data_IF_648139949401
#
_entry.id   IF_648139949401
#
_cell.length_a   1.000
_cell.length_b   1.000
_cell.length_c   1.000
_cell.angle_alpha   90.00
_cell.angle_beta   90.00
_cell.angle_gamma   90.00
#
_symmetry.space_group_name_H-M   'P 1'
#
loop_
_entity.id
_entity.type
_entity.pdbx_description
1 polymer ?
#
# COMPACT_ATOMS: atom_id res chain seq x y z
N UNK A 1 6.08 -16.67 37.09
CA UNK A 1 6.95 -15.29 37.71
C UNK A 1 7.39 -14.67 36.56
N UNK A 2 8.51 -15.23 36.16
CA UNK A 2 9.52 -14.24 35.07
C UNK A 2 9.35 -14.58 34.29
N UNK A 3 8.31 -15.19 33.28
CA UNK A 3 7.92 -15.09 32.30
C UNK A 3 6.45 -14.01 32.32
N UNK A 4 6.27 -13.71 32.99
CA UNK A 4 5.06 -12.76 33.84
C UNK A 4 5.13 -10.99 33.04
N UNK A 5 7.12 -11.40 33.38
CA UNK A 5 8.16 -10.06 33.66
C UNK A 5 8.46 -10.00 32.49
N UNK A 6 7.80 -10.54 31.16
CA UNK A 6 8.60 -10.56 29.78
C UNK A 6 9.84 -11.46 29.53
N UNK A 7 9.84 -12.37 30.83
CA UNK A 7 11.08 -13.59 30.29
C UNK A 7 10.74 -14.26 29.30
N UNK A 8 11.76 -15.25 28.64
CA UNK A 8 11.77 -16.16 27.42
C UNK A 8 11.15 -17.10 27.84
N UNK A 9 10.73 -17.84 27.22
CA UNK A 9 10.51 -19.71 27.49
C UNK A 9 10.75 -20.14 26.19
N UNK A 10 11.53 -21.53 26.44
CA UNK A 10 11.92 -22.05 25.61
C UNK A 10 11.51 -23.64 25.47
N UNK A 11 10.91 -24.06 24.89
CA UNK A 11 10.64 -25.61 24.45
C UNK A 11 11.99 -26.25 24.43
N UNK A 12 12.20 -27.40 24.94
CA UNK A 12 13.20 -28.71 24.36
C UNK A 12 12.91 -29.71 23.73
N UNK A 13 13.00 -30.14 22.44
CA UNK A 13 12.31 -31.05 21.98
C UNK A 13 13.35 -32.31 21.79
N UNK A 14 13.18 -33.86 21.91
CA UNK A 14 14.25 -34.70 21.81
C UNK A 14 13.56 -35.76 21.12
N UNK A 15 13.89 -36.39 19.76
CA UNK A 15 13.73 -37.20 19.27
C UNK A 15 14.80 -38.19 19.26
N UNK A 16 14.10 -39.44 19.52
CA UNK A 16 15.61 -40.76 19.54
C UNK A 16 14.72 -41.59 18.52
N UNK A 17 15.41 -42.80 17.94
CA UNK A 17 15.17 -43.65 17.45
C UNK A 17 14.69 -45.10 18.71
N UNK A 18 13.48 -45.69 18.43
CA UNK A 18 13.22 -46.69 19.27
C UNK A 18 14.11 -47.45 20.21
N UNK A 19 13.92 -47.39 21.32
CA UNK A 19 15.12 -48.14 22.38
C UNK A 19 16.60 -47.22 22.32
N UNK A 20 16.50 -45.79 21.83
CA UNK A 20 17.21 -45.05 22.52
C UNK A 20 16.94 -44.26 23.56
N UNK A 21 17.60 -43.50 24.54
CA UNK A 21 17.40 -42.60 25.67
C UNK A 21 18.01 -41.54 24.92
N UNK A 22 17.54 -40.33 25.74
CA UNK A 22 18.04 -38.93 25.00
C UNK A 22 19.03 -38.30 25.68
N UNK A 23 19.20 -38.53 26.83
CA UNK A 23 19.83 -38.48 27.76
C UNK A 23 21.75 -38.62 27.67
N UNK A 24 22.54 -37.92 27.49
CA UNK A 24 23.90 -38.18 27.52
C UNK A 24 24.61 -38.83 28.66
N UNK A 25 24.14 -38.82 29.41
CA UNK A 25 24.83 -39.64 30.48
C UNK A 25 24.52 -40.78 30.90
N UNK A 26 23.39 -41.60 29.99
CA UNK A 26 23.20 -43.04 30.01
C UNK A 26 23.71 -43.90 28.68
N UNK A 27 25.53 -43.65 28.82
CA UNK A 27 26.07 -44.22 27.71
C UNK A 27 26.01 -45.56 26.92
N UNK A 28 25.11 -46.45 27.45
CA UNK A 28 24.68 -47.60 26.99
C UNK A 28 23.33 -47.55 26.19
N UNK A 29 22.75 -46.23 26.45
CA UNK A 29 21.36 -46.64 25.68
C UNK A 29 21.29 -44.95 24.82
N UNK A 30 22.49 -43.56 25.20
CA UNK A 30 22.11 -42.78 24.36
C UNK A 30 23.71 -43.12 22.77
N UNK A 31 22.95 -42.84 22.02
CA UNK A 31 23.31 -42.82 20.46
C UNK A 31 23.22 -41.24 19.99
N UNK A 32 24.28 -40.55 19.73
CA UNK A 32 24.47 -39.32 19.12
C UNK A 32 23.68 -38.85 17.69
N UNK A 33 23.53 -40.09 16.48
CA UNK A 33 23.47 -40.29 15.49
C UNK A 33 22.07 -40.38 15.42
N UNK A 34 21.60 -40.99 16.26
CA UNK A 34 20.11 -41.44 16.95
C UNK A 34 18.91 -40.56 17.23
N UNK A 35 19.90 -39.32 17.62
CA UNK A 35 18.88 -38.24 18.84
C UNK A 35 18.82 -36.94 17.95
N UNK A 36 17.86 -36.07 17.68
CA UNK A 36 17.78 -35.23 17.32
C UNK A 36 17.17 -34.59 18.70
N UNK A 37 17.86 -33.09 19.09
CA UNK A 37 17.75 -31.84 19.83
C UNK A 37 17.29 -30.66 18.77
N UNK A 38 16.33 -30.06 19.52
CA UNK A 38 16.13 -28.78 18.90
C UNK A 38 15.44 -27.87 20.24
N UNK A 39 15.81 -26.74 20.34
CA UNK A 39 15.24 -25.64 20.94
C UNK A 39 14.65 -24.75 20.03
N UNK A 40 13.51 -24.07 20.60
CA UNK A 40 12.65 -23.06 20.22
C UNK A 40 12.04 -22.00 20.95
N UNK A 41 12.18 -20.83 20.95
CA UNK A 41 11.19 -20.13 22.18
C UNK A 41 9.87 -20.00 21.95
N UNK A 42 9.18 -20.04 22.41
CA UNK A 42 7.44 -19.91 22.01
C UNK A 42 7.05 -18.81 22.18
N UNK A 43 7.17 -17.80 23.59
CA UNK A 43 6.52 -16.51 23.42
C UNK A 43 6.91 -15.64 22.79
N UNK A 44 6.27 -14.97 21.86
CA UNK A 44 6.52 -13.87 21.01
C UNK A 44 6.31 -12.46 21.66
N UNK A 45 7.51 -11.52 21.49
CA UNK A 45 7.77 -10.15 21.93
C UNK A 45 6.73 -9.54 21.09
N UNK A 46 6.08 -8.84 20.84
CA UNK A 46 5.06 -7.74 20.16
C UNK A 46 4.88 -6.29 20.85
N UNK A 47 5.67 -5.58 20.09
CA UNK A 47 5.59 -4.27 20.62
C UNK A 47 4.14 -3.59 20.24
N UNK A 48 4.00 -3.26 21.49
CA UNK A 48 2.39 -2.24 21.23
C UNK A 48 2.73 -1.02 21.33
N UNK A 49 2.40 -0.34 20.44
CA UNK A 49 2.74 1.22 20.11
C UNK A 49 1.24 1.63 20.47
N UNK A 50 1.28 2.81 21.89
CA UNK A 50 0.15 3.77 21.72
C UNK A 50 0.25 5.04 21.06
N UNK A 51 -0.55 4.92 19.99
CA UNK A 51 -0.81 5.99 19.02
C UNK A 51 -1.74 7.19 19.80
N UNK A 52 -1.37 7.93 20.51
CA UNK A 52 -1.93 9.34 21.50
C UNK A 52 -2.62 10.15 20.59
N UNK A 53 -3.78 9.91 19.59
CA UNK A 53 -5.20 10.60 19.40
C UNK A 53 -5.58 11.31 20.16
N UNK A 54 -6.20 12.56 20.24
CA UNK A 54 -6.40 13.48 20.80
C UNK A 54 -7.49 14.17 20.09
N UNK A 55 -8.97 15.10 20.58
CA UNK A 55 -9.40 15.57 19.86
C UNK A 55 -8.45 17.61 20.74
N UNK A 56 -8.46 18.38 19.04
CA UNK A 56 -7.48 19.01 19.19
C UNK A 56 -8.37 20.61 20.24
N UNK A 57 -9.47 20.17 20.13
CA UNK A 57 -9.95 21.45 20.87
C UNK A 57 -10.61 21.12 22.24
N UNK A 58 -10.21 19.63 22.64
CA UNK A 58 -11.19 19.10 23.90
C UNK A 58 -10.22 18.83 24.58
N UNK A 59 -9.31 18.25 24.13
CA UNK A 59 -8.38 17.36 24.44
C UNK A 59 -8.50 16.34 25.47
N UNK A 60 -9.72 15.80 24.97
CA UNK A 60 -10.73 14.18 25.32
C UNK A 60 -9.94 13.56 24.16
N UNK A 61 -10.28 11.83 24.60
CA UNK A 61 -9.74 10.96 23.89
C UNK A 61 -10.81 10.01 24.17
N UNK A 62 -11.58 9.49 23.48
CA UNK A 62 -12.78 8.37 23.51
C UNK A 62 -11.84 7.12 23.79
N UNK A 63 -10.61 6.87 24.15
CA UNK A 63 -9.85 5.79 23.98
C UNK A 63 -9.89 5.65 26.05
N UNK A 64 -9.33 3.70 26.31
CA UNK A 64 -9.84 3.25 27.24
C UNK A 64 -8.77 4.20 28.44
N UNK A 65 -9.39 4.61 29.39
CA UNK A 65 -8.39 5.02 30.55
C UNK A 65 -7.28 4.00 30.94
N UNK A 66 -7.47 2.71 30.89
CA UNK A 66 -5.93 1.89 30.87
C UNK A 66 -5.03 2.39 29.83
N UNK A 67 -5.83 2.32 28.72
CA UNK A 67 -4.58 2.23 27.90
C UNK A 67 -3.91 4.02 27.92
N UNK A 68 -4.43 4.70 28.57
CA UNK A 68 -3.34 5.95 28.59
C UNK A 68 -2.77 6.09 29.57
N UNK A 69 -3.16 5.35 30.71
CA UNK A 69 -2.33 5.47 32.26
C UNK A 69 -0.87 4.17 31.34
N UNK A 70 -0.93 3.22 30.74
CA UNK A 70 -0.24 2.34 30.54
C UNK A 70 0.70 3.45 29.04
N UNK A 71 0.11 3.78 28.61
CA UNK A 71 1.37 4.85 27.84
C UNK A 71 1.99 6.06 28.54
N UNK A 72 1.48 6.43 29.96
CA UNK A 72 2.27 7.33 31.05
C UNK A 72 3.73 6.41 31.24
N UNK A 73 3.70 5.37 31.56
CA UNK A 73 4.03 4.32 32.70
C UNK A 73 5.07 3.82 31.88
N UNK A 74 5.37 3.50 30.20
CA UNK A 74 5.77 2.74 29.64
C UNK A 74 6.49 3.06 28.53
N UNK A 75 6.12 4.36 28.20
CA UNK A 75 6.38 5.46 26.91
C UNK A 75 5.44 4.83 26.00
N UNK A 76 5.98 5.19 24.57
CA UNK A 76 5.46 5.17 23.47
C UNK A 76 5.30 3.99 22.95
N UNK A 77 6.43 2.90 23.56
CA UNK A 77 6.53 0.96 22.92
C UNK A 77 6.56 0.40 24.24
N UNK A 78 5.46 0.12 24.31
CA UNK A 78 5.48 -1.34 25.44
C UNK A 78 5.55 -2.77 24.97
N UNK A 79 6.58 -3.03 24.72
CA UNK A 79 7.20 -4.70 24.48
C UNK A 79 6.22 -5.81 25.87
N UNK A 80 5.39 -6.32 25.12
CA UNK A 80 4.68 -7.54 26.05
C UNK A 80 4.64 -8.60 25.72
N UNK A 81 5.14 -9.70 25.98
CA UNK A 81 5.30 -11.02 26.25
C UNK A 81 3.75 -11.75 25.20
N UNK A 82 3.76 -12.04 24.12
CA UNK A 82 2.22 -12.81 24.29
C UNK A 82 2.65 -14.82 23.76
N UNK A 83 1.37 -14.76 24.38
CA UNK A 83 1.20 -16.55 24.19
C UNK A 83 0.42 -17.00 23.26
N UNK A 84 0.90 -18.28 22.59
CA UNK A 84 -0.42 -19.25 21.89
C UNK A 84 -0.71 -19.97 22.25
N UNK A 85 -1.53 -20.86 22.38
CA UNK A 85 -1.82 -22.14 23.22
C UNK A 85 -1.57 -23.11 22.12
N UNK A 86 -1.54 -23.06 20.72
CA UNK A 86 -1.00 -24.30 19.81
C UNK A 86 0.14 -24.25 19.35
N UNK A 87 1.01 -25.40 19.58
CA UNK A 87 2.48 -25.45 18.51
C UNK A 87 2.25 -26.97 18.18
N UNK A 88 2.54 -26.98 16.66
CA UNK A 88 2.18 -27.94 15.76
C UNK A 88 4.31 -28.57 15.40
N UNK A 89 4.82 -29.42 15.97
CA UNK A 89 6.07 -30.26 16.08
C UNK A 89 5.93 -30.84 14.57
N UNK A 90 6.30 -30.48 13.33
CA UNK A 90 6.25 -31.47 12.32
C UNK A 90 7.94 -32.40 11.93
N UNK A 91 7.58 -33.69 12.35
CA UNK A 91 8.94 -34.03 11.04
C UNK A 91 8.34 -34.49 9.93
N UNK A 92 9.70 -33.95 9.14
CA UNK A 92 9.87 -33.69 7.72
C UNK A 92 9.74 -34.92 7.20
N UNK A 93 9.73 -35.71 6.35
CA UNK A 93 9.25 -37.29 5.75
C UNK A 93 10.50 -36.43 4.34
N UNK A 94 11.28 -36.62 4.50
CA UNK A 94 12.50 -36.12 3.51
C UNK A 94 13.29 -37.56 2.92
N UNK A 95 13.49 -37.64 2.16
CA UNK A 95 14.08 -38.67 0.89
C UNK A 95 15.83 -37.99 0.55
N UNK A 96 15.16 -36.97 0.30
CA UNK A 96 16.53 -35.73 -0.49
C UNK A 96 17.93 -35.96 -0.02
N UNK A 97 19.14 -36.72 -0.63
CA UNK A 97 20.64 -36.48 0.00
C UNK A 97 20.86 -35.09 -0.29
N UNK A 98 20.28 -34.24 0.65
CA UNK A 98 21.32 -33.26 0.60
C UNK A 98 22.59 -32.83 1.29
N UNK A 99 23.78 -32.29 1.00
CA UNK A 99 24.85 -32.35 1.19
C UNK A 99 25.17 -30.96 1.63
N UNK A 100 26.09 -30.80 2.59
CA UNK A 100 26.20 -29.16 3.13
C UNK A 100 26.81 -28.55 2.01
N UNK A 101 25.70 -27.50 2.38
CA UNK A 101 25.90 -26.03 1.56
C UNK A 101 25.29 -26.11 -0.03
N UNK A 102 24.64 -27.25 -0.41
CA UNK A 102 23.82 -27.22 -1.81
C UNK A 102 22.55 -27.21 -1.13
N UNK A 103 21.87 -27.11 0.21
CA UNK A 103 20.45 -26.83 0.58
C UNK A 103 20.55 -25.33 0.44
N UNK A 104 18.91 -24.97 -0.10
CA UNK A 104 18.69 -23.50 -1.01
C UNK A 104 18.47 -22.84 0.46
N UNK A 105 18.51 -21.73 0.58
CA UNK A 105 18.03 -20.84 1.44
C UNK A 105 16.23 -20.61 1.43
N UNK A 106 15.63 -20.64 2.30
CA UNK A 106 15.63 -20.66 3.59
C UNK A 106 15.84 -22.17 4.31
N UNK A 107 15.95 -22.95 3.75
CA UNK A 107 16.03 -24.07 4.02
C UNK A 107 17.03 -24.96 5.20
N UNK A 108 18.61 -24.09 4.28
CA UNK A 108 19.26 -24.18 4.92
C UNK A 108 19.52 -24.34 6.66
N UNK A 109 18.78 -23.11 6.99
CA UNK A 109 18.78 -22.87 8.28
C UNK A 109 18.28 -23.98 9.74
N UNK A 110 17.42 -24.56 8.79
CA UNK A 110 16.49 -25.97 9.38
C UNK A 110 17.69 -27.30 9.27
N UNK A 111 18.31 -27.34 8.40
CA UNK A 111 19.00 -28.64 7.95
C UNK A 111 20.49 -28.68 8.74
N UNK A 112 20.15 -29.87 9.80
CA UNK A 112 21.24 -29.85 10.67
C UNK A 112 22.49 -30.81 9.73
N UNK A 113 23.80 -30.90 9.60
CA UNK A 113 24.77 -31.91 9.76
C UNK A 113 25.51 -32.40 10.67
N UNK A 114 25.82 -33.45 10.40
CA UNK A 114 26.76 -34.19 11.13
C UNK A 114 28.19 -34.05 10.64
N UNK A 115 29.34 -33.43 11.95
CA UNK A 115 30.59 -32.61 11.35
C UNK A 115 31.16 -33.75 10.65
N UNK A 116 31.11 -35.26 11.19
CA UNK A 116 32.03 -35.70 10.86
C UNK A 116 31.46 -37.39 9.87
N UNK A 117 30.41 -37.09 9.78
CA UNK A 117 29.51 -38.51 8.79
C UNK A 117 29.21 -37.39 7.81
N UNK A 118 29.18 -36.25 7.43
CA UNK A 118 28.29 -35.70 6.71
C UNK A 118 27.25 -35.58 6.55
N UNK A 119 26.08 -36.76 7.27
CA UNK A 119 24.70 -36.92 7.06
C UNK A 119 24.06 -35.59 7.63
N UNK A 120 22.89 -35.37 7.60
CA UNK A 120 22.22 -34.86 7.78
C UNK A 120 21.32 -35.30 8.85
N UNK A 121 20.70 -34.97 10.17
CA UNK A 121 19.54 -34.96 10.93
C UNK A 121 18.49 -35.29 10.81
N UNK A 122 17.29 -35.99 10.94
CA UNK A 122 15.97 -35.49 10.66
C UNK A 122 15.72 -34.64 10.99
N UNK A 123 14.65 -33.77 9.98
CA UNK A 123 14.43 -32.45 10.29
C UNK A 123 13.45 -32.27 10.80
N UNK A 124 13.47 -31.11 11.81
CA UNK A 124 12.27 -30.96 13.36
C UNK A 124 12.19 -29.74 12.72
N UNK A 125 10.51 -29.27 12.04
CA UNK A 125 10.01 -28.46 12.02
C UNK A 125 8.94 -27.78 12.98
N UNK A 126 8.96 -26.62 13.91
CA UNK A 126 8.35 -25.89 14.85
C UNK A 126 7.13 -25.59 14.11
N UNK A 127 6.03 -25.78 13.54
CA UNK A 127 5.02 -24.86 12.68
C UNK A 127 4.10 -24.30 13.50
N UNK A 128 4.25 -23.02 13.85
CA UNK A 128 3.72 -21.78 13.53
C UNK A 128 3.13 -21.15 12.34
N UNK A 129 3.00 -21.28 11.59
CA UNK A 129 2.67 -20.76 10.33
C UNK A 129 0.72 -20.49 10.59
N UNK A 130 -0.20 -21.38 10.69
CA UNK A 130 -1.65 -21.34 10.76
C UNK A 130 -1.70 -20.72 12.29
N UNK A 131 -0.92 -19.95 13.15
CA UNK A 131 -0.63 -19.64 14.30
C UNK A 131 -1.48 -17.50 14.20
N UNK A 132 -2.98 -17.68 13.78
CA UNK A 132 -2.96 -15.82 13.52
C UNK A 132 -2.12 -15.21 14.36
N UNK A 133 -1.83 -14.34 14.17
CA UNK A 133 -2.08 -13.15 15.34
C UNK A 133 -3.01 -12.55 16.25
N UNK A 134 -4.42 -13.06 15.27
CA UNK A 134 -5.41 -12.56 16.80
C UNK A 134 -5.82 -13.44 17.96
N UNK A 135 -5.33 -14.89 17.64
CA UNK A 135 -5.05 -16.08 18.03
C UNK A 135 -3.90 -15.93 19.69
N UNK A 136 -3.07 -14.99 19.49
CA UNK A 136 -2.10 -14.58 20.31
C UNK A 136 -2.42 -13.59 21.71
N UNK A 137 -2.23 -14.22 22.82
CA UNK A 137 -3.21 -12.92 24.35
C UNK A 137 -1.81 -12.55 24.84
N UNK A 138 -2.04 -11.55 25.52
CA UNK A 138 -0.41 -11.13 26.33
C UNK A 138 -0.38 -11.87 27.47
N UNK A 139 0.49 -12.09 28.20
CA UNK A 139 1.03 -12.45 29.44
C UNK A 139 1.00 -11.20 30.47
N UNK A 140 -0.39 -11.02 31.28
CA UNK A 140 -0.39 -10.58 32.15
C UNK A 140 -0.27 -11.00 33.72
N UNK A 141 0.17 -10.15 34.46
CA UNK A 141 0.10 -10.96 36.24
C UNK A 141 -1.27 -11.81 36.40
N UNK A 142 -2.68 -11.43 35.74
CA UNK A 142 -3.52 -11.97 36.34
C UNK A 142 -3.51 -13.45 35.54
N UNK A 143 -2.88 -14.15 35.09
CA UNK A 143 -2.91 -15.14 33.76
C UNK A 143 -2.05 -16.43 34.62
N UNK A 144 -2.49 -17.31 35.61
CA UNK A 144 -1.71 -18.15 36.48
C UNK A 144 -1.49 -19.38 35.60
N UNK A 145 -2.17 -19.64 34.54
CA UNK A 145 -2.25 -20.70 33.71
C UNK A 145 -2.40 -20.65 32.08
N UNK A 146 -0.76 -21.37 31.86
CA UNK A 146 -1.09 -20.76 29.99
C UNK A 146 -1.50 -22.50 29.53
N UNK A 147 -3.10 -22.49 28.69
CA UNK A 147 -3.04 -23.37 27.90
C UNK A 147 -2.35 -23.91 26.66
N UNK A 148 -1.93 -24.99 26.85
CA UNK A 148 -0.70 -25.61 25.96
C UNK A 148 -1.24 -26.66 25.32
N UNK A 149 -1.21 -26.74 23.54
CA UNK A 149 -1.94 -28.09 23.06
C UNK A 149 -0.43 -28.53 22.05
N UNK A 150 -0.45 -29.42 22.18
CA UNK A 150 1.26 -29.87 21.55
C UNK A 150 0.46 -31.39 20.42
N UNK A 151 0.49 -31.04 19.18
CA UNK A 151 0.42 -31.68 17.74
C UNK A 151 1.56 -32.02 17.32
N UNK A 152 1.79 -33.15 16.94
CA UNK A 152 2.23 -33.97 16.33
C UNK A 152 1.86 -34.91 14.91
N UNK A 153 2.99 -34.24 13.92
CA UNK A 153 2.38 -34.67 12.96
C UNK A 153 3.47 -34.52 11.19
N UNK A 154 3.58 -35.75 10.67
CA UNK A 154 4.78 -35.71 9.52
C UNK A 154 4.36 -34.50 8.74
N UNK A 155 5.36 -34.42 7.74
CA UNK A 155 5.25 -33.17 6.82
C UNK A 155 5.84 -33.24 5.64
N UNK A 156 5.56 -33.26 4.37
CA UNK A 156 6.11 -33.34 3.27
C UNK A 156 7.01 -32.22 3.03
N UNK A 157 7.98 -32.98 2.23
CA UNK A 157 8.91 -31.69 2.12
C UNK A 157 8.66 -30.86 1.04
N UNK A 158 7.25 -30.84 -0.01
CA UNK A 158 6.57 -29.45 -0.56
C UNK A 158 6.06 -28.75 0.37
N UNK A 159 5.15 -28.87 1.18
CA UNK A 159 4.58 -28.25 2.09
C UNK A 159 5.31 -27.45 2.78
N UNK A 160 6.46 -28.45 3.54
CA UNK A 160 8.01 -27.63 4.47
C UNK A 160 8.58 -26.57 3.39
N UNK A 161 8.59 -26.61 2.13
CA UNK A 161 9.15 -25.51 1.30
C UNK A 161 8.61 -24.19 1.31
N UNK A 162 7.21 -24.84 1.31
CA UNK A 162 6.12 -23.78 1.46
C UNK A 162 5.79 -22.61 2.35
N UNK A 163 5.93 -23.59 3.62
CA UNK A 163 5.94 -23.00 4.99
C UNK A 163 7.24 -21.90 5.02
N UNK A 164 8.30 -22.62 4.85
CA UNK A 164 9.83 -22.39 5.28
C UNK A 164 9.98 -20.57 4.30
N UNK A 165 9.13 -20.76 3.46
CA UNK A 165 9.55 -19.58 2.19
C UNK A 165 8.66 -18.55 2.60
N UNK A 166 7.63 -19.04 2.84
CA UNK A 166 6.60 -18.04 3.34
C UNK A 166 6.93 -17.11 4.89
N UNK A 167 7.77 -18.17 6.08
CA UNK A 167 7.96 -17.54 6.93
C UNK A 167 9.26 -17.35 7.28
N UNK A 168 10.08 -16.88 5.79
CA UNK A 168 11.42 -16.72 5.55
C UNK A 168 10.64 -15.02 5.74
N UNK A 169 11.42 -14.06 6.47
CA UNK A 169 11.31 -12.82 6.67
C UNK A 169 11.35 -12.10 5.81
N UNK A 170 11.22 -11.49 5.13
CA UNK A 170 11.56 -10.47 3.86
C UNK A 170 13.15 -10.17 3.59
N UNK A 171 14.40 -10.31 2.59
CA UNK A 171 15.08 -10.20 2.16
C UNK A 171 15.78 -8.95 2.51
N UNK A 172 14.66 -7.96 2.57
CA UNK A 172 15.12 -6.65 3.35
C UNK A 172 15.11 -6.65 4.59
N UNK A 173 15.75 -7.39 5.75
CA UNK A 173 16.57 -7.20 6.52
C UNK A 173 17.10 -6.41 7.01
N UNK A 174 17.91 -5.68 5.83
CA UNK A 174 19.16 -4.59 6.42
C UNK A 174 18.13 -3.42 6.03
N UNK A 175 16.72 -3.19 6.21
CA UNK A 175 16.14 -1.65 6.17
C UNK A 175 15.51 -1.66 7.73
N UNK A 176 15.32 -2.38 8.46
CA UNK A 176 15.19 -1.84 9.82
C UNK A 176 13.69 -2.59 10.78
N UNK A 177 14.04 -2.93 11.89
CA UNK A 177 13.26 -3.60 12.47
C UNK A 177 11.55 -3.48 12.37
N UNK A 178 11.37 -2.50 12.08
CA UNK A 178 10.04 -1.93 12.03
C UNK A 178 9.32 -2.71 10.71
N UNK A 179 10.00 -3.14 9.85
CA UNK A 179 9.35 -3.72 8.36
C UNK A 179 9.02 -5.41 9.13
N UNK A 180 9.83 -5.41 10.20
CA UNK A 180 9.49 -6.99 10.22
C UNK A 180 7.99 -7.12 11.05
N UNK A 181 7.22 -6.28 11.66
CA UNK A 181 6.06 -6.77 12.35
C UNK A 181 5.00 -6.23 11.00
N UNK A 182 4.97 -5.24 10.22
CA UNK A 182 4.40 -4.75 9.09
C UNK A 182 4.67 -6.37 8.40
N UNK A 183 5.26 -6.77 7.79
CA UNK A 183 5.07 -8.34 7.24
C UNK A 183 4.25 -9.00 8.12
N UNK A 184 4.73 -9.48 9.67
CA UNK A 184 4.01 -10.40 9.89
C UNK A 184 2.28 -10.22 9.79
N UNK A 185 1.84 -8.66 10.27
CA UNK A 185 0.39 -8.12 9.75
C UNK A 185 0.00 -8.94 8.39
N UNK A 186 0.53 -8.66 7.26
CA UNK A 186 0.11 -8.80 5.86
C UNK A 186 0.19 -10.10 5.85
N UNK A 187 1.12 -11.02 6.21
CA UNK A 187 1.34 -12.68 6.16
C UNK A 187 -0.24 -13.26 6.86
N UNK A 188 -0.46 -12.42 8.14
CA UNK A 188 -1.86 -13.14 8.99
C UNK A 188 -3.41 -12.28 8.00
N UNK A 189 -3.56 -11.44 7.52
CA UNK A 189 -4.13 -11.41 6.83
C UNK A 189 -4.57 -11.55 5.53
N UNK A 190 -3.57 -12.53 4.97
CA UNK A 190 -3.76 -13.33 3.67
C UNK A 190 -3.92 -14.55 4.36
N UNK A 191 -3.44 -15.46 5.81
CA UNK A 191 -4.32 -16.51 6.31
C UNK A 191 -5.18 -15.93 6.40
N UNK A 192 -6.03 -14.85 6.85
CA UNK A 192 -7.12 -14.76 7.54
C UNK A 192 -8.30 -15.02 6.33
N UNK A 193 -7.69 -14.08 5.19
CA UNK A 193 -8.87 -14.11 3.94
C UNK A 193 -8.65 -15.51 3.37
N UNK A 194 -7.48 -16.45 3.54
CA UNK A 194 -7.55 -17.95 3.06
C UNK A 194 -8.63 -19.05 4.06
N UNK A 195 -8.77 -18.44 5.49
CA UNK A 195 -9.42 -19.51 6.31
C UNK A 195 -10.58 -19.27 6.07
N UNK A 196 -10.80 -18.01 6.11
CA UNK A 196 -12.08 -17.57 6.42
C UNK A 196 -13.36 -16.63 5.24
N UNK A 197 -12.53 -17.01 3.77
CA UNK A 197 -13.35 -16.43 3.04
C UNK A 197 -13.75 -17.50 1.91
N UNK A 198 -14.79 -17.72 1.07
CA UNK A 198 -14.84 -19.09 -0.08
C UNK A 198 -14.08 -18.71 -0.90
N UNK A 199 -13.54 -20.14 -1.38
CA UNK A 199 -12.32 -19.85 -2.11
C UNK A 199 -12.88 -19.74 -3.27
N UNK A 200 -14.01 -19.72 -3.98
CA UNK A 200 -14.27 -19.33 -5.23
C UNK A 200 -14.37 -17.99 -5.03
N UNK A 201 -14.53 -17.01 -4.43
CA UNK A 201 -14.62 -15.29 -4.27
C UNK A 201 -13.38 -14.82 -3.97
N UNK A 202 -12.70 -15.88 -3.61
CA UNK A 202 -11.06 -15.53 -3.28
C UNK A 202 -10.11 -15.65 -4.44
N UNK A 203 -10.77 -16.73 -4.98
CA UNK A 203 -9.89 -17.12 -6.71
C UNK A 203 -10.44 -15.88 -7.73
N UNK A 204 -11.65 -15.81 -7.44
CA UNK A 204 -11.93 -14.14 -8.15
C UNK A 204 -11.31 -13.04 -7.83
N UNK A 205 -11.27 -13.08 -6.62
CA UNK A 205 -10.78 -11.62 -6.25
C UNK A 205 -9.47 -11.58 -7.01
N UNK A 206 -8.26 -12.72 -6.82
CA UNK A 206 -7.12 -12.81 -7.06
C UNK A 206 -7.02 -12.30 -8.39
N UNK A 207 -7.99 -13.00 -9.21
CA UNK A 207 -8.28 -13.14 -10.88
C UNK A 207 -8.18 -11.38 -11.45
N UNK A 208 -9.07 -10.70 -10.67
CA UNK A 208 -9.74 -9.50 -10.69
C UNK A 208 -8.58 -8.36 -10.77
N UNK A 209 -7.71 -8.48 -9.50
CA UNK A 209 -6.80 -7.39 -9.12
C UNK A 209 -5.63 -7.84 -9.93
N UNK A 210 -5.12 -8.95 -10.30
CA UNK A 210 -4.55 -8.85 -11.34
C UNK A 210 -4.73 -8.87 -12.21
N UNK A 211 -6.29 -8.18 -13.07
CA UNK A 211 -6.53 -7.76 -14.28
C UNK A 211 -6.35 -6.15 -14.31
N UNK A 212 -6.92 -5.77 -12.62
CA UNK A 212 -7.10 -4.31 -12.40
C UNK A 212 -5.42 -3.81 -12.31
N UNK A 213 -4.81 -4.30 -12.13
CA UNK A 213 -3.07 -4.40 -11.74
C UNK A 213 -2.13 -4.10 -13.31
N UNK A 214 -3.04 -4.88 -13.90
CA UNK A 214 -2.41 -5.22 -15.48
C UNK A 214 -2.89 -3.64 -16.38
N UNK A 215 -4.30 -3.10 -16.41
CA UNK A 215 -4.97 -2.24 -16.82
C UNK A 215 -4.40 -0.88 -16.30
N UNK A 216 -4.35 -0.60 -14.81
CA UNK A 216 -3.76 0.63 -14.27
C UNK A 216 -2.20 0.89 -14.77
N UNK A 217 -1.39 -0.61 -14.83
CA UNK A 217 -0.04 -0.34 -15.68
C UNK A 217 0.32 -0.33 -17.25
N UNK A 218 -1.17 -0.51 -17.87
CA UNK A 218 -1.30 0.12 -19.05
C UNK A 218 -1.62 1.73 -19.35
N UNK A 219 -2.60 2.24 -18.23
CA UNK A 219 -2.72 3.43 -18.24
C UNK A 219 -1.91 4.30 -18.04
N UNK A 220 -0.54 3.79 -16.79
CA UNK A 220 0.39 4.66 -16.58
C UNK A 220 1.49 4.65 -17.54
N UNK A 221 1.33 3.81 -18.41
CA UNK A 221 2.46 3.08 -19.83
C UNK A 221 2.07 4.27 -20.60
N UNK A 222 0.53 4.38 -21.12
CA UNK A 222 -0.04 4.66 -21.68
C UNK A 222 0.43 6.68 -21.91
N UNK A 223 -0.16 7.26 -20.34
CA UNK A 223 0.61 8.44 -20.04
C UNK A 223 1.79 9.08 -19.80
N UNK A 224 2.95 8.47 -19.66
CA UNK A 224 4.25 8.48 -19.61
C UNK A 224 4.63 8.89 -21.08
N UNK A 225 4.04 7.85 -22.04
CA UNK A 225 4.22 7.72 -23.44
C UNK A 225 3.53 9.26 -23.71
N UNK A 226 2.39 9.45 -23.27
CA UNK A 226 1.93 10.45 -23.82
C UNK A 226 2.33 11.76 -23.93
N UNK A 227 2.83 12.14 -22.34
CA UNK A 227 3.83 12.96 -21.88
C UNK A 227 5.17 13.48 -22.83
N UNK A 228 6.17 11.69 -23.24
CA UNK A 228 7.21 11.92 -23.77
C UNK A 228 7.53 11.91 -25.23
N UNK A 229 6.48 11.70 -26.00
CA UNK A 229 5.96 11.80 -27.19
C UNK A 229 5.43 13.07 -27.95
N UNK A 230 5.48 13.99 -26.99
CA UNK A 230 4.44 15.50 -27.57
C UNK A 230 5.46 16.88 -27.52
N UNK A 231 5.46 17.55 -28.86
CA UNK A 231 5.75 18.69 -28.64
C UNK A 231 5.42 20.14 -29.17
N UNK A 232 3.64 19.99 -28.90
CA UNK A 232 3.22 21.11 -28.43
C UNK A 232 2.11 20.78 -26.91
N UNK A 233 2.08 21.70 -26.45
CA UNK A 233 1.28 22.22 -25.12
C UNK A 233 0.39 22.39 -25.30
N UNK A 234 -0.61 22.82 -26.47
CA UNK A 234 -1.73 23.36 -26.47
C UNK A 234 -2.82 22.47 -26.16
N UNK A 235 -4.01 23.24 -25.25
CA UNK A 235 -5.33 22.47 -24.53
C UNK A 235 -4.81 21.43 -23.58
N UNK A 236 -3.76 21.40 -23.10
CA UNK A 236 -3.27 20.77 -21.58
C UNK A 236 -3.69 22.33 -20.82
N UNK A 237 -3.85 22.14 -19.56
CA UNK A 237 -3.68 23.43 -18.92
C UNK A 237 -2.91 23.21 -17.61
N UNK A 238 -1.58 24.03 -17.49
CA UNK A 238 -0.27 24.36 -16.79
C UNK A 238 -1.02 24.20 -15.36
N UNK A 239 -2.25 24.54 -15.17
CA UNK A 239 -2.30 24.89 -13.67
C UNK A 239 -2.97 23.31 -12.94
N UNK A 240 -3.67 22.74 -13.94
CA UNK A 240 -4.10 21.67 -13.88
C UNK A 240 -3.24 19.88 -13.55
N UNK A 241 -1.63 20.47 -14.11
CA UNK A 241 -0.45 19.98 -13.62
C UNK A 241 0.04 20.32 -12.40
N UNK A 242 -0.11 21.95 -12.23
CA UNK A 242 0.43 21.97 -10.37
C UNK A 242 -0.47 21.23 -9.97
N UNK A 243 -1.75 21.85 -9.79
CA UNK A 243 -2.61 20.90 -8.99
C UNK A 243 -2.50 19.41 -9.06
N UNK A 244 -2.43 18.29 -9.85
CA UNK A 244 -1.97 17.60 -9.56
C UNK A 244 -0.71 16.87 -8.64
N UNK A 245 0.20 18.08 -8.90
CA UNK A 245 1.46 17.40 -8.72
C UNK A 245 1.17 17.69 -6.67
N UNK A 246 0.43 18.85 -6.55
CA UNK A 246 0.23 19.24 -5.22
C UNK A 246 -0.81 18.56 -4.55
N UNK A 247 -1.72 17.69 -5.34
CA UNK A 247 -2.51 16.39 -4.63
C UNK A 247 -1.43 14.61 -4.73
N UNK A 248 -0.64 14.80 -5.36
CA UNK A 248 0.20 13.81 -5.33
C UNK A 248 1.27 13.90 -3.97
N UNK A 249 1.65 15.18 -3.61
CA UNK A 249 1.98 15.52 -2.55
C UNK A 249 1.85 15.35 -0.98
N UNK A 250 0.11 15.78 -1.07
CA UNK A 250 -0.28 16.11 -0.37
C UNK A 250 -1.01 14.26 -0.01
N UNK A 251 -0.77 13.76 -0.80
CA UNK A 251 -1.22 12.23 -0.14
C UNK A 251 0.24 11.24 -0.09
N UNK A 252 1.33 11.99 -1.02
CA UNK A 252 2.61 11.10 0.19
C UNK A 252 2.64 11.49 1.20
N UNK A 253 2.17 12.46 1.53
CA UNK A 253 3.00 12.99 3.19
C UNK A 253 1.96 12.69 4.03
N UNK A 254 0.55 12.51 3.62
CA UNK A 254 -0.36 11.93 4.42
C UNK A 254 -0.13 9.79 4.54
N UNK A 255 0.43 9.61 3.57
CA UNK A 255 0.80 7.95 3.72
C UNK A 255 1.83 8.21 4.63
N UNK A 256 2.87 9.02 4.65
CA UNK A 256 3.94 9.17 5.78
C UNK A 256 3.76 9.28 7.02
N UNK A 257 2.50 9.96 7.24
CA UNK A 257 2.37 10.31 8.67
C UNK A 257 1.55 9.90 9.33
N UNK A 258 1.14 8.62 8.87
CA UNK A 258 -0.26 6.92 8.61
C UNK A 258 0.84 6.12 9.08
N UNK A 259 1.85 6.38 8.81
CA UNK A 259 3.17 4.99 8.81
C UNK A 259 2.72 3.51 7.83
N UNK A 260 2.21 3.92 6.66
CA UNK A 260 1.84 2.91 5.74
C UNK A 260 3.14 1.93 5.60
N UNK A 261 2.77 0.92 4.66
CA UNK A 261 3.21 0.20 4.21
C UNK A 261 4.11 0.95 3.79
N UNK A 262 5.76 0.31 3.41
CA UNK A 262 7.03 1.23 3.02
C UNK A 262 6.62 0.50 1.03
N UNK A 263 6.48 -0.39 0.78
CA UNK A 263 5.78 -0.98 -0.74
C UNK A 263 4.83 0.57 -1.16
N UNK A 264 3.93 0.84 -0.07
CA UNK A 264 2.48 1.79 -0.86
C UNK A 264 3.92 3.19 -0.89
N UNK A 265 4.28 3.55 0.43
CA UNK A 265 5.32 4.51 0.34
C UNK A 265 6.57 5.04 -0.87
N UNK A 266 6.90 3.96 -1.11
CA UNK A 266 7.89 3.85 -2.31
C UNK A 266 6.91 4.09 -3.71
N UNK A 267 5.46 3.15 -3.84
CA UNK A 267 5.16 3.48 -5.18
C UNK A 267 4.23 4.94 -5.44
N UNK A 268 3.95 5.49 -4.46
CA UNK A 268 3.33 6.99 -4.05
C UNK A 268 4.49 7.99 -4.65
N UNK A 269 5.49 7.93 -3.68
CA UNK A 269 6.93 8.36 -4.08
C UNK A 269 7.29 8.60 -5.56
N UNK A 270 7.23 7.25 -6.34
CA UNK A 270 7.91 7.67 -7.64
C UNK A 270 6.27 7.92 -8.53
N UNK A 271 5.27 7.82 -8.29
CA UNK A 271 4.24 8.82 -8.69
C UNK A 271 4.33 10.37 -8.62
N UNK A 272 4.56 10.78 -7.28
CA UNK A 272 5.38 11.69 -7.47
C UNK A 272 6.56 12.30 -7.84
N UNK A 273 7.27 11.94 -8.05
CA UNK A 273 8.36 11.92 -9.14
C UNK A 273 8.28 12.22 -10.48
N UNK A 274 7.26 11.33 -11.07
CA UNK A 274 7.05 11.40 -12.27
C UNK A 274 5.74 12.87 -12.28
N UNK A 275 5.15 13.64 -11.46
CA UNK A 275 4.55 14.51 -11.87
C UNK A 275 4.96 15.56 -11.73
N UNK A 276 6.25 15.70 -10.82
CA UNK A 276 7.71 16.77 -10.73
C UNK A 276 7.90 16.87 -12.32
N UNK A 277 8.29 15.58 -12.94
CA UNK A 277 9.02 15.53 -14.41
C UNK A 277 8.29 15.57 -15.09
N UNK A 278 6.64 16.02 -15.12
CA UNK A 278 5.52 16.38 -16.29
C UNK A 278 5.38 18.23 -16.34
N UNK A 279 5.84 18.97 -14.76
CA UNK A 279 6.26 19.87 -14.58
C UNK A 279 7.32 20.79 -15.76
N UNK A 280 8.59 20.04 -15.38
CA UNK A 280 9.62 20.00 -16.12
C UNK A 280 9.82 19.88 -17.52
N UNK A 281 8.60 19.33 -18.30
CA UNK A 281 8.04 18.79 -19.68
C UNK A 281 7.51 20.40 -20.08
N UNK A 282 6.75 20.66 -18.81
CA UNK A 282 5.79 21.89 -19.78
C UNK A 282 6.10 23.51 -19.37
N UNK A 283 7.35 23.63 -18.61
CA UNK A 283 7.96 24.59 -18.14
C UNK A 283 9.34 24.73 -18.97
N UNK A 284 9.80 25.57 -19.29
CA UNK A 284 11.61 25.88 -19.60
C UNK A 284 12.17 26.42 -18.07
N UNK A 285 12.37 25.50 -17.59
CA UNK A 285 13.50 26.35 -16.43
C UNK A 285 14.23 26.81 -16.44
N UNK A 286 14.88 27.97 -17.34
CA UNK A 286 15.98 28.45 -17.39
C UNK A 286 16.09 29.06 -16.10
N UNK A 287 17.64 28.58 -15.75
CA UNK A 287 18.54 29.29 -14.30
C UNK A 287 18.98 30.49 -15.00
N UNK A 288 18.29 31.74 -14.33
CA UNK A 288 18.81 33.22 -14.87
C UNK A 288 19.68 33.22 -13.65
N UNK A 289 21.38 33.06 -14.56
CA UNK A 289 22.44 33.01 -13.08
C UNK A 289 22.51 34.30 -13.07
N UNK A 290 22.46 35.22 -13.42
CA UNK A 290 22.50 36.96 -13.54
C UNK A 290 21.64 37.48 -12.93
N UNK A 291 20.49 37.47 -12.36
CA UNK A 291 19.51 38.00 -11.66
C UNK A 291 19.14 36.95 -10.32
N UNK A 292 20.19 37.61 -8.71
CA UNK A 292 20.45 36.34 -7.66
C UNK A 292 19.08 36.81 -6.54
N UNK A 293 18.00 36.38 -6.20
CA UNK A 293 17.31 36.87 -4.93
C UNK A 293 18.24 36.29 -3.81
N UNK A 294 18.19 37.11 -2.89
CA UNK A 294 19.13 37.49 -1.68
C UNK A 294 20.11 36.65 -2.09
N UNK A 295 20.78 37.80 -2.89
CA UNK A 295 22.53 37.14 -2.70
C UNK A 295 22.97 35.77 -3.01
N UNK A 296 22.11 34.52 -2.98
CA UNK A 296 22.70 33.32 -1.86
C UNK A 296 21.63 32.58 -3.54
N UNK A 297 20.79 32.42 -4.23
CA UNK A 297 20.23 31.62 -4.80
C UNK A 297 19.63 32.23 -6.14
N UNK A 298 19.93 30.96 -7.32
CA UNK A 298 19.99 31.57 -8.79
C UNK A 298 18.16 32.25 -8.52
N UNK A 299 17.73 33.21 -9.15
CA UNK A 299 16.39 33.30 -9.70
C UNK A 299 15.65 32.26 -10.53
N UNK A 300 14.88 31.46 -10.22
CA UNK A 300 14.41 31.14 -11.26
C UNK A 300 12.97 31.20 -12.34
N UNK A 301 13.67 31.71 -13.46
CA UNK A 301 12.35 32.09 -14.32
C UNK A 301 12.09 31.54 -15.15
N UNK A 302 10.69 31.17 -14.31
CA UNK A 302 9.83 30.65 -15.53
C UNK A 302 9.33 31.41 -16.58
N UNK A 303 9.87 30.70 -17.51
CA UNK A 303 9.12 30.97 -19.11
C UNK A 303 8.54 30.00 -19.53
N UNK A 304 7.01 30.08 -19.53
CA UNK A 304 6.05 29.44 -20.28
C UNK A 304 6.98 29.09 -21.62
N UNK A 305 6.82 27.70 -21.98
CA UNK A 305 6.89 27.86 -23.28
C UNK A 305 6.05 27.98 -24.41
N UNK A 306 6.46 29.57 -25.17
CA UNK A 306 5.96 30.06 -25.75
C UNK A 306 4.38 29.92 -27.37
N UNK A 307 4.55 28.81 -27.01
CA UNK A 307 3.16 28.14 -28.07
C UNK A 307 1.78 28.64 -27.27
N UNK A 308 1.97 28.88 -25.91
CA UNK A 308 0.88 29.11 -25.11
C UNK A 308 -0.18 30.51 -25.30
N UNK A 309 0.25 31.60 -26.29
CA UNK A 309 0.23 33.13 -26.35
C UNK A 309 -1.43 33.04 -26.58
N UNK A 310 -1.76 32.54 -27.23
CA UNK A 310 -3.51 33.13 -27.96
C UNK A 310 -4.28 31.24 -28.31
N UNK A 311 -5.31 30.66 -27.00
CA UNK A 311 -5.88 29.46 -27.56
C UNK A 311 -6.94 30.34 -26.83
N UNK A 312 -8.64 30.53 -26.98
CA UNK A 312 -9.77 30.91 -26.91
C UNK A 312 -9.78 30.13 -25.35
N UNK A 313 -9.35 28.59 -25.40
CA UNK A 313 -9.35 27.61 -24.47
C UNK A 313 -9.00 28.30 -22.90
N UNK A 314 -8.01 29.24 -22.77
CA UNK A 314 -7.09 29.97 -21.56
C UNK A 314 -8.39 31.04 -20.84
N UNK A 315 -9.51 31.60 -21.58
CA UNK A 315 -10.33 32.22 -20.92
C UNK A 315 -11.38 31.82 -20.24
N UNK A 316 -11.72 30.46 -20.82
CA UNK A 316 -12.98 29.29 -20.56
C UNK A 316 -12.27 28.78 -18.92
N UNK A 317 -10.96 28.30 -19.27
CA UNK A 317 -10.50 27.73 -18.41
C UNK A 317 -10.15 28.45 -16.83
N UNK A 318 -9.77 30.17 -17.14
CA UNK A 318 -9.89 31.48 -16.09
C UNK A 318 -11.20 30.91 -15.52
N UNK A 319 -11.64 31.01 -16.36
CA UNK A 319 -13.44 31.25 -15.86
C UNK A 319 -13.98 30.12 -15.01
N UNK A 320 -13.61 28.99 -15.33
CA UNK A 320 -14.52 27.79 -14.80
C UNK A 320 -13.46 27.52 -13.58
N UNK A 321 -12.00 28.45 -13.19
CA UNK A 321 -11.56 27.94 -12.30
C UNK A 321 -12.00 29.11 -11.49
N UNK A 322 -12.44 30.10 -10.89
CA UNK A 322 -12.61 31.39 -10.90
C UNK A 322 -13.82 31.10 -10.03
N UNK A 323 -15.19 30.83 -10.59
CA UNK A 323 -16.41 29.59 -10.26
C UNK A 323 -15.90 28.24 -9.60
N UNK A 324 -15.48 27.99 -9.54
CA UNK A 324 -14.98 26.35 -9.14
C UNK A 324 -14.15 26.73 -7.57
N UNK A 325 -13.48 27.86 -7.61
CA UNK A 325 -12.91 28.72 -6.34
C UNK A 325 -13.87 29.28 -5.48
N UNK A 326 -15.02 29.27 -6.02
CA UNK A 326 -15.74 30.30 -4.92
C UNK A 326 -16.94 28.93 -4.35
N UNK A 327 -16.52 27.88 -5.08
CA UNK A 327 -17.26 26.57 -4.38
C UNK A 327 -16.58 25.92 -3.69
N UNK A 328 -15.33 25.90 -4.10
CA UNK A 328 -13.99 24.90 -3.34
C UNK A 328 -13.56 25.46 -2.12
N UNK A 329 -13.22 26.92 -2.08
CA UNK A 329 -12.64 27.31 -0.95
C UNK A 329 -14.26 27.09 0.60
N UNK A 330 -15.37 27.54 0.48
CA UNK A 330 -16.06 27.54 1.66
C UNK A 330 -16.55 26.12 1.76
N UNK A 331 -16.49 25.06 0.75
CA UNK A 331 -16.84 23.62 1.02
C UNK A 331 -15.08 23.44 2.13
N UNK A 332 -14.18 24.13 1.43
CA UNK A 332 -12.62 23.02 2.34
C UNK A 332 -13.03 23.81 3.38
N UNK A 333 -13.37 25.11 3.96
CA UNK A 333 -13.81 25.47 5.07
C UNK A 333 -14.56 24.54 6.18
N UNK A 334 -15.82 24.21 5.56
CA UNK A 334 -16.51 23.54 6.63
C UNK A 334 -16.42 22.25 6.34
N UNK A 335 -15.68 21.67 5.59
CA UNK A 335 -14.73 20.44 6.21
C UNK A 335 -13.67 20.62 6.79
N UNK A 336 -12.90 21.76 7.02
CA UNK A 336 -11.76 21.84 7.88
C UNK A 336 -12.44 21.98 9.48
N UNK A 337 -13.73 22.86 9.52
CA UNK A 337 -14.28 23.06 10.69
C UNK A 337 -15.19 21.26 11.26
N UNK A 338 -15.22 20.60 10.63
CA UNK A 338 -16.19 19.70 10.60
C UNK A 338 -14.72 18.47 11.33
N UNK A 339 -13.83 18.30 10.66
CA UNK A 339 -12.79 17.74 10.38
C UNK A 339 -11.97 18.06 12.42
N UNK A 340 -11.82 19.31 12.60
CA UNK A 340 -11.63 19.81 13.83
C UNK A 340 -12.15 19.48 14.78
N UNK A 341 -13.33 19.40 14.53
CA UNK A 341 -15.00 19.21 15.81
C UNK A 341 -14.86 17.67 16.12
N UNK A 342 -14.80 16.65 15.17
CA UNK A 342 -14.85 15.32 15.35
C UNK A 342 -14.35 14.23 15.17
N UNK A 343 -13.68 15.49 14.58
CA UNK A 343 -12.35 14.04 13.81
C UNK A 343 -10.90 13.61 15.38
N UNK A 344 -10.35 13.17 15.80
CA UNK A 344 -9.25 13.05 17.08
C UNK A 344 -8.09 12.90 15.34
N UNK A 345 -6.57 13.42 16.17
CA UNK A 345 -5.90 13.72 15.39
C UNK A 345 -4.62 13.50 16.36
N UNK A 346 -3.31 13.18 15.77
CA UNK A 346 -2.15 13.27 16.91
C UNK A 346 -1.59 14.48 17.01
N UNK A 347 -1.86 15.27 16.24
CA UNK A 347 -1.00 16.52 16.25
C UNK A 347 -1.66 17.60 15.10
N UNK A 348 -1.64 18.95 15.62
CA UNK A 348 -1.77 19.96 13.94
C UNK A 348 -1.33 19.71 12.64
N UNK A 349 -0.29 19.17 12.62
CA UNK A 349 0.53 18.57 11.43
C UNK A 349 -0.34 17.50 10.21
N UNK A 350 -1.00 16.35 11.22
CA UNK A 350 -1.85 15.43 10.77
C UNK A 350 -2.99 15.79 10.57
N UNK A 351 -3.66 17.00 11.43
CA UNK A 351 -4.75 17.44 11.50
C UNK A 351 -4.99 17.95 9.95
N UNK A 352 -4.15 18.75 9.47
CA UNK A 352 -4.09 19.26 8.41
C UNK A 352 -3.67 18.62 7.00
N UNK A 353 -2.83 17.49 7.58
CA UNK A 353 -3.11 16.48 6.38
C UNK A 353 -3.77 15.43 5.91
N UNK A 354 -4.76 15.34 7.02
CA UNK A 354 -5.62 14.52 7.12
C UNK A 354 -7.20 15.01 6.59
N UNK A 355 -7.00 16.81 6.94
CA UNK A 355 -8.44 17.07 5.98
C UNK A 355 -7.84 17.47 4.91
N UNK A 356 -6.82 17.84 4.19
CA UNK A 356 -6.52 18.29 3.06
C UNK A 356 -6.35 16.71 2.28
N UNK A 357 -6.35 15.64 2.89
CA UNK A 357 -6.24 14.40 2.07
C UNK A 357 -7.43 13.81 1.73
N UNK A 358 -8.52 13.62 3.25
CA UNK A 358 -9.81 13.58 3.16
C UNK A 358 -11.00 14.23 2.19
N UNK A 359 -10.44 15.98 2.52
CA UNK A 359 -10.90 16.65 1.41
C UNK A 359 -10.94 16.52 -0.53
N UNK A 360 -9.41 16.10 -0.45
CA UNK A 360 -8.88 16.07 -2.20
C UNK A 360 -9.50 14.75 -2.30
N UNK A 361 -9.71 14.02 -1.52
CA UNK A 361 -10.65 12.14 -1.84
C UNK A 361 -12.35 12.15 -2.05
N UNK A 362 -12.85 13.10 -1.33
CA UNK A 362 -14.21 13.83 -1.00
C UNK A 362 -14.81 14.29 -2.29
N UNK A 363 -14.18 15.35 -2.89
CA UNK A 363 -14.08 16.47 -3.62
C UNK A 363 -13.57 16.50 -5.20
N UNK A 364 -12.63 15.58 -5.24
CA UNK A 364 -11.76 15.49 -6.37
C UNK A 364 -12.49 15.37 -7.70
N UNK A 365 -14.09 15.47 -7.22
CA UNK A 365 -14.32 15.86 -8.89
C UNK A 365 -14.31 16.70 -9.38
N UNK A 366 -14.42 17.78 -8.61
CA UNK A 366 -13.68 19.32 -8.60
C UNK A 366 -13.03 19.64 -9.33
N UNK A 367 -12.01 18.30 -9.63
CA UNK A 367 -10.38 18.68 -10.27
C UNK A 367 -10.56 18.37 -12.13
N UNK A 368 -11.81 17.34 -12.41
CA UNK A 368 -12.56 16.70 -13.87
C UNK A 368 -13.62 18.06 -14.02
N UNK A 369 -13.91 18.79 -12.87
CA UNK A 369 -14.92 19.73 -13.33
C UNK A 369 -14.69 20.65 -14.51
N UNK A 370 -13.91 20.96 -14.49
CA UNK A 370 -13.73 22.20 -15.77
C UNK A 370 -13.83 21.73 -17.10
N UNK A 371 -13.76 20.60 -17.30
CA UNK A 371 -13.42 20.01 -18.59
C UNK A 371 -15.35 19.82 -18.83
N UNK A 372 -15.93 19.71 -18.32
CA UNK A 372 -16.99 19.53 -18.17
C UNK A 372 -17.98 20.29 -18.27
N UNK A 373 -17.36 21.68 -17.64
CA UNK A 373 -18.14 23.17 -18.22
C UNK A 373 -17.54 23.89 -19.63
N UNK A 374 -16.26 23.26 -20.23
CA UNK A 374 -15.98 24.27 -21.15
C UNK A 374 -16.48 23.24 -22.06
N UNK A 375 -16.90 21.59 -22.18
CA UNK A 375 -17.81 21.02 -22.93
C UNK A 375 -19.11 22.00 -23.18
N UNK A 376 -19.38 22.03 -22.02
CA UNK A 376 -20.81 22.38 -21.86
C UNK A 376 -21.10 23.69 -22.59
N UNK A 377 -20.08 24.58 -22.37
CA UNK A 377 -19.92 25.80 -22.77
C UNK A 377 -19.48 26.03 -24.33
N UNK A 378 -18.72 25.24 -25.22
CA UNK A 378 -18.55 25.22 -26.33
C UNK A 378 -19.14 24.46 -27.21
N UNK A 379 -20.45 23.43 -26.62
CA UNK A 379 -21.51 22.85 -27.10
C UNK A 379 -20.85 21.87 -27.79
N UNK A 380 -19.55 21.06 -27.87
CA UNK A 380 -18.97 20.42 -28.47
C UNK A 380 -17.59 19.41 -27.34
N UNK A 381 -17.54 18.55 -27.69
CA UNK A 381 -16.70 17.30 -27.66
C UNK A 381 -15.36 17.32 -27.67
N UNK A 382 -14.00 17.16 -27.72
CA UNK A 382 -12.95 17.19 -28.42
C UNK A 382 -12.75 15.00 -28.44
N UNK A 383 -11.93 14.97 -29.63
CA UNK A 383 -11.61 13.58 -30.17
C UNK A 383 -11.23 13.15 -28.85
N UNK A 384 -11.81 12.07 -28.17
CA UNK A 384 -11.28 11.26 -27.33
C UNK A 384 -9.81 10.17 -27.73
N UNK A 385 -8.87 9.69 -26.84
CA UNK A 385 -8.37 8.59 -27.08
C UNK A 385 -8.70 7.43 -26.31
N UNK A 386 -9.57 6.92 -26.96
CA UNK A 386 -10.57 5.49 -26.82
C UNK A 386 -10.19 4.95 -25.85
N UNK A 387 -8.79 4.68 -26.13
CA UNK A 387 -8.03 3.41 -25.30
C UNK A 387 -7.58 3.39 -23.89
N UNK A 388 -7.03 4.79 -24.00
CA UNK A 388 -7.23 5.43 -22.23
C UNK A 388 -8.07 5.38 -21.28
N UNK A 389 -8.90 5.91 -22.30
CA UNK A 389 -10.48 6.19 -21.82
C UNK A 389 -10.89 4.65 -21.39
N UNK A 390 -10.97 3.71 -21.96
CA UNK A 390 -11.62 2.68 -21.85
C UNK A 390 -10.70 1.70 -20.45
N UNK A 391 -9.27 1.72 -20.58
CA UNK A 391 -8.57 1.09 -19.23
C UNK A 391 -9.20 1.97 -18.37
N UNK A 392 -9.20 3.39 -18.40
CA UNK A 392 -9.71 4.31 -16.66
C UNK A 392 -11.10 3.60 -16.12
N UNK A 393 -12.04 3.71 -17.39
CA UNK A 393 -13.46 3.60 -16.99
C UNK A 393 -13.61 1.58 -16.48
N UNK A 394 -12.99 0.54 -16.97
CA UNK A 394 -12.84 -0.32 -16.40
C UNK A 394 -12.40 -0.51 -15.26
N UNK A 395 -10.66 0.29 -15.05
CA UNK A 395 -10.29 0.66 -13.46
C UNK A 395 -11.66 1.14 -12.52
N UNK A 396 -12.35 1.77 -12.99
CA UNK A 396 -13.38 2.39 -11.99
C UNK A 396 -14.63 1.91 -11.89
N UNK A 397 -14.74 0.65 -12.67
CA UNK A 397 -15.70 -0.16 -12.89
C UNK A 397 -15.40 -1.40 -11.62
N UNK A 398 -14.24 -2.04 -11.74
CA UNK A 398 -13.80 -3.40 -11.29
C UNK A 398 -13.82 -2.76 -9.90
N UNK A 399 -13.13 -1.21 -9.81
CA UNK A 399 -13.01 -0.51 -8.77
C UNK A 399 -14.56 -0.42 -7.27
N UNK A 400 -15.63 -0.29 -7.81
CA UNK A 400 -16.90 -0.13 -7.58
C UNK A 400 -17.44 -1.27 -7.70
N UNK A 401 -17.29 -2.48 -8.02
CA UNK A 401 -17.43 -4.20 -8.10
C UNK A 401 -17.17 -4.51 -6.60
N UNK A 402 -15.63 -3.79 -6.23
CA UNK A 402 -14.90 -4.78 -5.44
C UNK A 402 -15.69 -3.50 -4.05
N UNK A 403 -15.70 -2.23 -4.28
CA UNK A 403 -16.51 -1.71 -2.89
C UNK A 403 -18.08 -2.20 -2.35
N UNK A 404 -18.59 -2.94 -3.33
CA UNK A 404 -19.91 -3.78 -3.33
C UNK A 404 -19.30 -4.58 -2.65
N UNK A 405 -18.50 -5.76 -3.02
CA UNK A 405 -18.08 -7.24 -2.80
C UNK A 405 -17.36 -7.61 -1.39
N UNK A 406 -15.98 -6.23 -1.27
CA UNK A 406 -15.26 -6.49 -0.19
C UNK A 406 -15.46 -5.17 0.60
N UNK A 407 -15.45 -5.67 2.05
CA UNK A 407 -15.27 -4.19 3.35
C UNK A 407 -13.83 -3.08 3.34
N UNK A 408 -14.49 -2.27 2.30
CA UNK A 408 -13.22 -1.01 2.18
C UNK A 408 -14.01 -0.06 2.63
N UNK A 409 -12.71 0.80 3.51
CA UNK A 409 -13.19 1.90 4.48
C UNK A 409 -14.24 3.16 3.19
N UNK A 410 -15.24 3.40 3.72
CA UNK A 410 -16.19 4.31 3.26
C UNK A 410 -15.61 5.47 2.57
N UNK A 411 -14.73 6.23 3.05
CA UNK A 411 -13.94 7.24 2.19
C UNK A 411 -13.48 7.02 0.53
N UNK A 412 -13.24 5.64 0.82
CA UNK A 412 -12.66 4.82 -0.43
C UNK A 412 -14.06 5.09 -1.23
N UNK A 413 -15.15 4.06 -1.25
CA UNK A 413 -15.65 3.65 -1.41
C UNK A 413 -16.58 4.91 -2.20
N UNK A 414 -16.58 6.44 -1.77
CA UNK A 414 -16.84 7.18 -2.09
C UNK A 414 -16.05 7.89 -3.49
N UNK A 415 -15.16 7.86 -2.86
CA UNK A 415 -14.04 8.18 -4.46
C UNK A 415 -13.90 7.71 -5.31
N UNK A 416 -14.17 5.97 -5.77
CA UNK A 416 -14.54 5.40 -6.73
C UNK A 416 -15.74 5.96 -7.22
N UNK A 417 -17.22 6.23 -6.54
CA UNK A 417 -18.22 6.26 -7.27
C UNK A 417 -18.21 7.31 -7.70
N UNK A 418 -17.47 8.48 -7.39
CA UNK A 418 -17.20 9.43 -7.69
C UNK A 418 -16.45 9.88 -9.24
N UNK A 419 -15.63 8.74 -9.32
CA UNK A 419 -14.94 9.04 -10.62
C UNK A 419 -15.73 8.54 -11.82
N UNK A 420 -16.98 7.23 -11.66
CA UNK A 420 -17.71 6.78 -12.23
C UNK A 420 -18.97 8.14 -12.64
N UNK A 421 -19.29 8.80 -11.50
CA UNK A 421 -20.30 9.98 -11.80
C UNK A 421 -20.18 10.92 -12.78
N UNK A 422 -19.00 11.13 -12.88
CA UNK A 422 -18.50 11.96 -13.89
C UNK A 422 -18.38 11.40 -15.09
N UNK A 423 -17.28 10.12 -15.18
CA UNK A 423 -17.58 9.72 -16.56
C UNK A 423 -18.70 9.65 -17.15
N UNK A 424 -19.76 8.84 -16.17
CA UNK A 424 -21.36 9.42 -17.19
C UNK A 424 -21.80 10.33 -17.70
N UNK A 425 -21.75 11.39 -16.96
CA UNK A 425 -22.01 12.88 -17.30
C UNK A 425 -21.12 13.43 -18.48
N UNK A 426 -20.23 12.61 -18.46
CA UNK A 426 -18.93 12.48 -19.69
C UNK A 426 -19.67 12.17 -20.96
N UNK A 427 -20.17 10.93 -21.07
CA UNK A 427 -20.20 10.19 -21.81
C UNK A 427 -21.87 10.98 -22.44
N UNK A 428 -22.24 11.37 -21.36
CA UNK A 428 -23.88 12.17 -21.46
C UNK A 428 -23.58 13.17 -22.67
N UNK A 429 -22.81 14.37 -22.12
CA UNK A 429 -22.06 15.32 -22.67
C UNK A 429 -21.92 14.81 -24.38
N UNK A 430 -21.07 13.70 -24.35
CA UNK A 430 -20.65 13.45 -25.93
C UNK A 430 -21.99 12.83 -26.50
N UNK A 431 -23.04 12.36 -25.97
CA UNK A 431 -24.24 11.99 -26.48
C UNK A 431 -25.32 12.96 -27.36
N UNK A 432 -25.14 14.46 -26.61
CA UNK A 432 -25.55 15.21 -26.84
C UNK A 432 -24.92 16.40 -27.64
N UNK A 433 -23.67 16.76 -27.84
CA UNK A 433 -23.02 17.38 -28.39
C UNK A 433 -22.27 16.46 -29.35
N UNK A 434 -22.01 17.90 -30.53
CA UNK A 434 -21.00 16.94 -31.61
C UNK A 434 -19.27 17.15 -31.10
N UNK A 435 -19.09 15.72 -31.91
CA UNK A 435 -17.38 15.50 -31.28
C UNK A 435 -17.04 16.72 -32.99
N UNK A 436 -15.89 17.28 -32.04
CA UNK A 436 -15.26 18.26 -32.57
C UNK A 436 -13.63 17.50 -33.10
N UNK A 437 -13.49 17.08 -34.15
CA UNK A 437 -12.58 16.43 -34.64
C UNK A 437 -11.14 17.40 -34.98
N UNK A 438 -11.34 18.65 -34.42
CA UNK A 438 -10.19 19.63 -34.98
C UNK A 438 -9.50 20.41 -33.21
N UNK A 439 -10.73 19.98 -32.79
CA UNK A 439 -10.06 20.76 -30.89
C UNK A 439 -9.49 19.58 -30.59
N UNK A 440 -8.15 20.42 -29.88
CA UNK A 440 -7.58 19.37 -28.85
C UNK A 440 -8.55 19.11 -27.46
N UNK A 441 -7.69 17.25 -27.23
CA UNK A 441 -8.63 17.25 -26.09
C UNK A 441 -8.14 17.32 -24.49
N UNK A 442 -8.19 16.86 -24.02
CA UNK A 442 -7.44 16.97 -22.63
C UNK A 442 -6.33 16.46 -22.43
N UNK A 443 -6.30 15.33 -22.79
CA UNK A 443 -4.64 14.78 -23.29
C UNK A 443 -4.15 15.36 -25.09
N UNK A 444 -4.24 16.58 -25.03
CA UNK A 444 -4.26 17.42 -26.23
C UNK A 444 -3.60 16.54 -26.99
N UNK A 445 -4.98 15.54 -27.58
CA UNK A 445 -4.54 15.08 -29.26
C UNK A 445 -6.10 15.35 -29.89
N UNK A 446 -5.71 16.21 -30.83
CA UNK A 446 -6.88 16.70 -32.16
C UNK A 446 -7.40 15.40 -33.16
N UNK A 447 -8.45 15.05 -33.38
CA UNK A 447 -8.95 14.03 -34.45
C UNK A 447 -7.89 13.77 -35.68
N UNK A 448 -7.66 14.58 -36.34
CA UNK A 448 -6.91 15.70 -37.57
C UNK A 448 -6.03 14.65 -37.51
N UNK A 449 -4.84 14.03 -36.20
CA UNK A 449 -3.81 13.54 -36.04
C UNK A 449 -3.90 12.13 -36.57
N UNK A 450 -5.18 11.46 -36.05
CA UNK A 450 -5.40 10.06 -36.18
C UNK A 450 -6.10 9.55 -37.66
N UNK A 451 -6.39 10.58 -38.13
CA UNK A 451 -7.42 9.97 -39.41
C UNK A 451 -6.25 10.19 -40.78
N UNK A 452 -6.34 9.01 -41.10
CA UNK A 452 -5.21 9.18 -42.51
C UNK A 452 -5.75 10.13 -43.47
N UNK A 453 -4.67 10.71 -44.45
CA UNK A 453 -5.17 12.04 -45.11
C UNK A 453 -6.04 12.18 -46.13
N UNK A 454 -6.63 10.57 -46.53
CA UNK A 454 -7.70 10.01 -47.54
C UNK A 454 -8.96 10.02 -46.67
N UNK A 455 -9.27 9.74 -45.48
CA UNK A 455 -10.70 10.42 -44.85
C UNK A 455 -11.03 12.22 -44.54
N UNK A 456 -10.30 12.59 -45.08
CA UNK A 456 -10.39 14.47 -44.39
C UNK A 456 -11.84 14.78 -45.52
N UNK A 457 -12.92 15.70 -45.06
CA UNK A 457 -13.80 15.72 -45.83
C UNK A 457 -13.18 17.35 -46.44
N UNK A 458 -13.83 17.60 -47.95
CA UNK A 458 -13.26 19.18 -48.85
C UNK A 458 -13.93 20.01 -47.70
N UNK A 459 -13.06 21.15 -47.56
CA UNK A 459 -12.80 22.11 -47.29
C UNK A 459 -14.25 22.91 -47.33
#
# INVERSE_FOLDING_TARGET
QSVQQNGSIYIHVYFTKSGFHPDPRQKNLYRRLATVHTSRMINKYKRRRFQKTKNLLTGETEADPEMIKRAEDYGPVEVISHWHPNLTINMVDDHTPWVKGSVPPPLDQYVKFDAISGDYYPILYFNDYWNLQKDYFPINETLQRLPFRLSFCPLSLWRWQLYAAQSTKSPWNFLGEDLYEQSDEEQDSVKVALLETNPYLLALTIIVSIVHSVFEFLAFKNDIQFWNSRQSLEGLSVRSVFFGVFQSLVVLLYILDNETNFVVQVSVFIGLLIDLWKITKVMDVRLDRENKVAGVLPRLTFKDKSTYIESSTKVYDDMAFRYLSWILFPLLGCYAVYSLLYLEHKGWYSWVLSMLYGFLLTFGFITMTPQLFINYKLKSVAHLPWRMLTYKALNTFIDDLFAFVIKMPMMYRIGCLRDDVVFFIYLYQRWIYRVDLTRVNEFGISGEQQVPPSARPPA
#
